data_IF_326840169727
#
_entry.id   IF_326840169727
#
_cell.length_a   1.000
_cell.length_b   1.000
_cell.length_c   1.000
_cell.angle_alpha   90.00
_cell.angle_beta   90.00
_cell.angle_gamma   90.00
#
_symmetry.space_group_name_H-M   'P 1'
#
loop_
_entity.id
_entity.type
_entity.pdbx_description
1 polymer ?
#
# COMPACT_ATOMS: atom_id res chain seq x y z
N UNK A 1 -43.91 22.03 79.66
CA UNK A 1 -44.46 20.47 79.30
C UNK A 1 -44.95 20.58 77.95
N UNK A 2 -44.90 20.52 76.63
CA UNK A 2 -44.96 19.09 75.95
C UNK A 2 -46.55 19.03 76.17
N UNK A 3 -47.42 18.72 75.94
CA UNK A 3 -46.44 17.19 74.82
C UNK A 3 -48.43 17.10 73.89
N UNK A 4 -48.17 17.89 72.29
CA UNK A 4 -48.34 16.71 71.19
C UNK A 4 -49.40 16.35 71.06
N UNK A 5 -49.97 17.29 70.03
CA UNK A 5 -51.31 16.51 69.45
C UNK A 5 -50.84 17.09 67.51
N UNK A 6 -51.08 16.17 66.80
CA UNK A 6 -50.66 15.98 65.24
C UNK A 6 -49.65 15.22 64.57
N UNK A 7 -49.53 13.81 64.67
CA UNK A 7 -48.44 13.40 64.19
C UNK A 7 -49.37 12.48 63.21
N UNK A 8 -49.46 12.05 61.99
CA UNK A 8 -49.86 11.35 60.72
C UNK A 8 -51.12 12.08 59.79
N UNK A 9 -50.33 13.48 59.71
CA UNK A 9 -50.88 13.84 58.16
C UNK A 9 -49.79 14.70 56.91
N UNK A 10 -48.82 14.82 57.43
CA UNK A 10 -47.57 15.53 57.37
C UNK A 10 -46.25 14.52 57.09
N UNK A 11 -46.44 13.44 56.20
CA UNK A 11 -45.46 12.44 55.65
C UNK A 11 -45.25 12.50 54.40
N UNK A 12 -46.81 12.76 53.89
CA UNK A 12 -47.35 12.34 52.17
C UNK A 12 -47.19 13.83 50.91
N UNK A 13 -46.37 14.70 51.55
CA UNK A 13 -46.40 15.98 50.61
C UNK A 13 -44.89 16.77 50.92
N UNK A 14 -43.84 15.81 51.32
CA UNK A 14 -42.49 16.24 51.47
C UNK A 14 -41.38 15.05 50.93
N UNK A 15 -42.43 14.43 50.44
CA UNK A 15 -40.84 13.17 50.26
C UNK A 15 -41.30 13.18 47.93
N UNK A 16 -41.76 14.20 47.99
CA UNK A 16 -41.74 14.30 46.56
C UNK A 16 -40.96 14.93 45.75
N UNK A 17 -40.36 15.95 46.37
CA UNK A 17 -39.39 16.96 46.18
C UNK A 17 -37.71 16.83 46.68
N UNK A 18 -37.29 15.59 47.03
CA UNK A 18 -36.39 15.11 47.51
C UNK A 18 -35.81 13.59 46.26
N UNK A 19 -36.58 13.79 45.12
CA UNK A 19 -35.50 13.06 44.26
C UNK A 19 -34.97 13.80 44.16
N UNK A 20 -33.42 13.76 43.43
CA UNK A 20 -32.64 14.10 42.98
C UNK A 20 -32.75 13.74 41.28
N UNK A 21 -33.08 14.64 41.02
CA UNK A 21 -32.87 14.79 38.84
C UNK A 21 -31.65 14.22 39.23
N UNK A 22 -31.39 12.86 39.26
CA UNK A 22 -30.66 12.22 38.43
C UNK A 22 -30.69 12.38 37.28
N UNK A 23 -30.64 13.70 36.85
CA UNK A 23 -30.66 13.83 35.46
C UNK A 23 -29.16 12.56 35.23
N UNK A 24 -29.53 11.76 34.16
CA UNK A 24 -28.23 10.99 33.71
C UNK A 24 -27.81 11.95 32.78
N UNK A 25 -27.27 12.80 32.93
CA UNK A 25 -26.20 13.71 31.59
C UNK A 25 -24.96 12.65 31.92
N UNK A 26 -24.94 11.92 31.09
CA UNK A 26 -23.81 11.26 30.62
C UNK A 26 -23.18 12.64 30.20
N UNK A 27 -22.05 12.15 31.51
CA UNK A 27 -20.38 13.19 31.69
C UNK A 27 -20.26 13.10 29.96
N UNK A 28 -19.72 14.25 29.43
CA UNK A 28 -19.54 13.91 27.46
C UNK A 28 -18.17 13.13 28.04
N UNK A 29 -18.10 12.25 27.91
CA UNK A 29 -16.82 11.58 27.07
C UNK A 29 -15.44 12.08 26.64
N UNK A 30 -14.76 12.05 27.26
CA UNK A 30 -13.58 12.86 26.98
C UNK A 30 -12.40 11.87 26.58
N UNK A 31 -12.50 11.96 24.90
CA UNK A 31 -11.63 11.32 24.38
C UNK A 31 -10.46 11.99 24.05
N UNK A 32 -9.85 12.61 24.52
CA UNK A 32 -8.25 13.27 24.69
C UNK A 32 -7.84 12.46 25.51
N UNK A 33 -8.12 11.35 26.20
CA UNK A 33 -7.24 10.57 27.02
C UNK A 33 -7.08 9.16 26.40
N UNK A 34 -7.54 8.86 25.00
CA UNK A 34 -7.25 7.90 24.33
C UNK A 34 -6.17 7.94 23.63
N UNK A 35 -4.77 7.84 24.37
CA UNK A 35 -3.59 8.42 23.49
C UNK A 35 -2.93 6.69 23.21
N UNK A 36 -3.58 5.87 23.53
CA UNK A 36 -2.85 4.27 23.77
C UNK A 36 -3.86 3.36 23.64
N UNK A 37 -3.30 2.43 22.96
CA UNK A 37 -3.91 0.86 23.36
C UNK A 37 -4.49 0.73 24.60
N UNK A 38 -3.78 0.66 25.17
CA UNK A 38 -4.00 0.58 27.02
C UNK A 38 -4.65 1.20 27.29
N UNK A 39 -4.82 2.38 26.98
CA UNK A 39 -5.83 3.91 27.16
C UNK A 39 -7.85 3.52 26.84
N UNK A 40 -7.14 2.92 25.48
CA UNK A 40 -8.66 2.69 24.57
C UNK A 40 -9.07 1.46 25.28
N UNK A 41 -8.74 0.19 25.24
CA UNK A 41 -8.80 -1.21 25.99
C UNK A 41 -9.23 -1.25 27.70
N UNK A 42 -9.02 -0.29 28.28
CA UNK A 42 -9.41 -0.10 29.49
C UNK A 42 -10.72 1.08 29.55
N UNK A 43 -10.99 1.95 28.76
CA UNK A 43 -12.08 2.46 28.22
C UNK A 43 -13.31 1.72 27.60
N UNK A 44 -12.80 0.90 26.90
CA UNK A 44 -13.49 -0.54 26.53
C UNK A 44 -14.17 -1.47 27.46
N UNK A 45 -13.71 -1.93 28.44
CA UNK A 45 -13.80 -3.31 28.88
C UNK A 45 -14.42 -2.95 30.65
N UNK A 46 -14.47 -1.44 30.86
CA UNK A 46 -14.94 -0.72 31.78
C UNK A 46 -16.01 -0.31 31.85
N UNK A 47 -16.48 -0.16 30.39
CA UNK A 47 -17.89 0.23 29.76
C UNK A 47 -18.67 -1.30 29.80
N UNK A 48 -19.38 -1.09 30.32
CA UNK A 48 -20.91 -2.47 29.86
C UNK A 48 -21.28 -2.35 28.75
N UNK A 49 -21.09 -2.21 27.45
CA UNK A 49 -21.11 -2.29 26.04
C UNK A 49 -21.82 -3.74 26.31
N UNK A 50 -23.08 -3.93 25.79
CA UNK A 50 -23.88 -5.54 25.24
C UNK A 50 -23.46 -5.48 24.37
N UNK A 51 -22.54 -6.13 24.41
CA UNK A 51 -21.55 -7.17 23.24
C UNK A 51 -22.43 -7.76 22.01
N UNK A 52 -23.74 -7.44 22.14
CA UNK A 52 -24.48 -8.75 21.67
C UNK A 52 -25.78 -7.74 20.11
N UNK A 53 -25.46 -6.04 20.39
CA UNK A 53 -26.63 -5.31 19.83
C UNK A 53 -25.26 -4.80 18.67
N UNK A 54 -25.46 -5.03 17.14
CA UNK A 54 -24.80 -4.55 15.85
C UNK A 54 -24.75 -2.99 16.26
N UNK A 55 -25.82 -2.30 16.58
CA UNK A 55 -26.20 -0.71 16.93
C UNK A 55 -25.85 -0.07 18.03
N UNK A 56 -25.12 0.23 18.19
CA UNK A 56 -24.62 1.13 19.61
C UNK A 56 -24.62 2.44 18.90
N UNK A 57 -25.75 2.96 18.78
CA UNK A 57 -25.97 4.25 18.77
C UNK A 57 -26.52 5.02 20.29
N UNK A 58 -26.37 5.83 21.23
CA UNK A 58 -26.95 7.06 21.26
C UNK A 58 -26.61 8.05 21.84
N UNK A 59 -25.63 9.16 21.30
CA UNK A 59 -26.16 10.52 22.24
C UNK A 59 -25.11 11.14 22.81
N UNK A 60 -23.87 10.28 23.12
CA UNK A 60 -22.72 10.87 23.75
C UNK A 60 -22.02 12.46 22.55
N UNK A 61 -22.25 13.40 23.54
CA UNK A 61 -21.59 14.35 23.04
C UNK A 61 -20.19 14.23 23.77
N UNK A 62 -18.94 14.52 22.76
CA UNK A 62 -17.61 13.72 23.28
C UNK A 62 -16.68 15.36 23.16
N UNK A 63 -15.70 15.06 23.56
CA UNK A 63 -14.25 15.83 23.09
C UNK A 63 -13.36 14.36 23.14
N UNK A 64 -12.92 15.16 21.31
CA UNK A 64 -11.77 14.87 20.95
C UNK A 64 -10.21 16.09 20.68
N UNK A 65 -9.35 15.81 21.47
CA UNK A 65 -8.14 16.80 21.18
C UNK A 65 -8.70 18.37 21.40
N UNK A 66 -10.17 18.45 21.86
CA UNK A 66 -10.35 20.08 22.20
C UNK A 66 -11.67 19.88 20.85
N UNK A 67 -11.90 19.27 20.11
CA UNK A 67 -13.24 19.39 19.10
C UNK A 67 -14.03 18.41 19.55
N UNK A 68 -15.44 19.31 19.29
CA UNK A 68 -16.68 18.88 19.78
C UNK A 68 -17.00 17.85 18.71
N UNK A 69 -17.51 16.20 19.16
CA UNK A 69 -17.90 15.25 18.60
C UNK A 69 -19.22 14.62 19.03
N UNK A 70 -19.63 13.89 18.39
CA UNK A 70 -21.00 13.27 19.08
C UNK A 70 -20.78 11.50 18.35
N UNK A 71 -21.71 10.96 18.86
CA UNK A 71 -22.21 9.53 17.85
C UNK A 71 -21.51 8.79 18.10
N UNK A 72 -20.25 8.87 19.18
CA UNK A 72 -18.97 7.71 19.55
C UNK A 72 -19.38 6.31 19.63
N UNK A 73 -18.76 5.27 18.92
CA UNK A 73 -18.73 4.09 18.96
C UNK A 73 -17.80 3.59 18.95
N UNK A 74 -17.67 2.88 20.03
CA UNK A 74 -16.58 1.51 20.37
C UNK A 74 -16.67 0.38 20.30
N UNK A 75 -15.53 0.14 19.49
CA UNK A 75 -15.76 -1.59 18.98
C UNK A 75 -14.28 -2.08 19.89
N UNK A 76 -14.34 -3.46 19.48
CA UNK A 76 -13.09 -4.30 20.17
C UNK A 76 -11.20 -3.79 19.58
N UNK A 77 -11.57 -2.96 17.94
CA UNK A 77 -9.71 -2.64 18.17
C UNK A 77 -9.64 -1.25 17.65
N UNK A 78 -11.08 -0.18 17.68
CA UNK A 78 -11.41 0.82 17.11
C UNK A 78 -12.28 1.82 17.57
N UNK A 79 -12.20 2.69 17.96
CA UNK A 79 -13.82 3.95 18.05
C UNK A 79 -14.06 5.10 16.53
N UNK A 80 -15.52 5.08 16.57
CA UNK A 80 -15.70 6.20 15.68
C UNK A 80 -16.32 7.43 16.07
N UNK A 81 -16.23 8.09 15.59
CA UNK A 81 -17.20 9.07 15.86
C UNK A 81 -17.66 10.39 14.65
N UNK A 82 -18.67 11.27 14.77
CA UNK A 82 -19.49 12.46 14.04
C UNK A 82 -18.40 13.83 14.44
N UNK A 83 -17.73 14.47 13.94
CA UNK A 83 -17.53 15.73 14.29
C UNK A 83 -19.06 16.52 14.74
N UNK A 84 -18.60 17.41 15.64
CA UNK A 84 -19.94 18.12 15.70
C UNK A 84 -20.36 19.63 14.99
N UNK A 85 -20.65 19.25 13.97
CA UNK A 85 -20.75 20.49 12.62
C UNK A 85 -21.78 22.01 13.48
N UNK A 86 -21.92 21.43 14.72
CA UNK A 86 -22.84 22.91 15.20
C UNK A 86 -21.47 23.89 15.27
N UNK A 87 -20.45 23.19 15.61
CA UNK A 87 -19.62 24.41 16.04
C UNK A 87 -18.77 25.02 14.37
N UNK A 88 -18.88 26.03 14.18
CA UNK A 88 -19.04 27.06 13.03
C UNK A 88 -17.45 26.56 12.26
N UNK A 89 -17.45 25.78 11.31
CA UNK A 89 -16.29 25.90 10.73
C UNK A 89 -15.16 24.21 11.32
N UNK A 90 -15.97 23.40 12.06
CA UNK A 90 -15.22 22.22 12.66
C UNK A 90 -14.44 21.37 11.66
N UNK A 91 -15.05 21.23 10.94
CA UNK A 91 -14.23 20.22 9.52
C UNK A 91 -13.00 20.89 9.23
N UNK A 92 -12.93 22.31 8.67
CA UNK A 92 -12.19 22.75 8.19
C UNK A 92 -10.94 23.11 9.48
N UNK A 93 -11.29 23.62 10.75
CA UNK A 93 -10.17 23.41 11.40
C UNK A 93 -9.76 22.04 12.10
N UNK A 94 -10.73 20.85 12.10
CA UNK A 94 -9.96 19.40 12.18
C UNK A 94 -8.81 19.31 11.49
N UNK A 95 -9.06 19.78 9.79
CA UNK A 95 -7.93 19.47 8.97
C UNK A 95 -6.89 20.23 9.04
N UNK A 96 -7.15 21.36 9.30
CA UNK A 96 -5.87 22.42 9.87
C UNK A 96 -5.27 21.77 10.88
N UNK A 97 -5.46 21.15 11.94
CA UNK A 97 -4.94 20.70 13.41
C UNK A 97 -4.51 19.14 12.47
N UNK A 98 -4.64 18.46 11.60
CA UNK A 98 -4.10 17.20 11.45
C UNK A 98 -3.12 17.62 10.45
N UNK A 99 -3.30 18.78 9.43
CA UNK A 99 -2.54 19.17 8.67
C UNK A 99 -1.06 19.78 9.33
N UNK A 100 -1.13 20.64 11.05
CA UNK A 100 -0.28 21.21 11.60
C UNK A 100 0.42 20.02 12.38
N UNK A 101 -0.36 19.50 13.19
CA UNK A 101 -0.33 18.09 13.92
C UNK A 101 1.23 16.86 13.36
N UNK A 102 0.54 16.62 12.61
CA UNK A 102 0.86 15.46 11.35
C UNK A 102 1.15 15.81 10.51
N UNK A 103 2.66 16.64 9.94
CA UNK A 103 2.48 16.99 8.92
C UNK A 103 3.04 15.82 7.49
N UNK A 104 4.25 14.49 8.26
CA UNK A 104 5.07 13.95 7.44
C UNK A 104 4.09 12.23 7.72
N UNK A 105 3.29 12.76 8.33
CA UNK A 105 2.63 11.43 9.15
C UNK A 105 1.00 11.29 7.92
N UNK A 106 0.41 12.80 7.72
CA UNK A 106 -1.30 12.68 6.94
C UNK A 106 -1.15 12.60 5.67
N UNK A 107 -1.25 11.52 4.97
CA UNK A 107 -2.12 11.55 3.03
C UNK A 107 -3.44 12.12 3.34
N UNK A 108 -4.21 12.87 1.96
CA UNK A 108 -5.14 13.13 1.49
C UNK A 108 -5.41 12.53 0.40
N UNK A 109 -6.77 11.54 0.53
CA UNK A 109 -7.16 10.94 -0.87
C UNK A 109 -8.65 11.50 -1.38
N UNK A 110 -8.65 12.03 -2.36
CA UNK A 110 -10.10 12.59 -3.13
C UNK A 110 -10.73 11.80 -3.94
N UNK A 111 -11.92 10.91 -3.51
CA UNK A 111 -13.00 10.15 -4.19
C UNK A 111 -13.90 11.50 -4.89
N UNK A 112 -14.95 10.94 -5.45
CA UNK A 112 -16.10 11.44 -6.08
C UNK A 112 -16.49 12.02 -5.20
N UNK A 113 -17.40 11.63 -3.85
CA UNK A 113 -18.24 12.00 -3.39
C UNK A 113 -17.41 11.91 -1.75
N UNK A 114 -16.44 11.74 -0.76
CA UNK A 114 -15.49 11.94 0.07
C UNK A 114 -14.17 12.52 -0.12
N UNK A 115 -13.87 13.07 0.52
CA UNK A 115 -12.31 13.26 0.84
C UNK A 115 -11.66 12.62 2.75
N UNK A 116 -10.93 12.22 2.53
CA UNK A 116 -10.14 11.08 3.34
C UNK A 116 -8.90 11.56 3.62
N UNK A 117 -8.96 12.14 4.88
CA UNK A 117 -7.50 12.21 5.48
C UNK A 117 -6.95 11.59 6.68
N UNK A 118 -5.89 10.71 6.27
CA UNK A 118 -5.79 9.75 7.36
C UNK A 118 -4.44 9.76 7.82
N UNK A 119 -4.12 9.97 9.09
CA UNK A 119 -3.19 10.14 9.75
C UNK A 119 -2.41 8.64 9.92
N UNK A 120 -1.25 8.29 9.72
CA UNK A 120 -1.10 6.96 10.22
C UNK A 120 0.38 7.27 11.02
N UNK A 121 0.34 7.03 12.39
CA UNK A 121 1.29 7.13 13.42
C UNK A 121 1.46 5.39 14.54
N UNK A 122 2.61 5.08 15.02
CA UNK A 122 3.16 3.48 15.45
C UNK A 122 2.19 3.60 16.46
N UNK A 123 1.31 4.61 16.87
CA UNK A 123 0.52 4.33 18.13
C UNK A 123 -0.98 3.71 17.13
N UNK A 124 -0.81 4.74 16.41
CA UNK A 124 -2.67 4.96 16.17
C UNK A 124 -3.09 4.91 14.40
N UNK A 125 -4.11 4.74 13.92
CA UNK A 125 -4.56 4.87 12.69
C UNK A 125 -5.59 5.97 13.16
N UNK A 126 -6.08 7.31 12.30
CA UNK A 126 -6.82 8.01 12.57
C UNK A 126 -7.41 8.08 10.62
N UNK A 127 -8.58 7.94 10.80
CA UNK A 127 -9.06 8.59 9.47
C UNK A 127 -10.45 9.19 9.63
N UNK A 128 -10.15 10.24 8.87
CA UNK A 128 -11.11 11.28 8.88
C UNK A 128 -12.14 11.39 7.30
N UNK A 129 -13.09 11.26 7.50
CA UNK A 129 -13.74 11.28 6.19
C UNK A 129 -14.80 12.28 5.66
N UNK A 130 -14.67 13.12 5.19
CA UNK A 130 -15.79 14.19 5.05
C UNK A 130 -16.53 14.29 3.65
N UNK A 131 -17.61 13.61 3.56
CA UNK A 131 -18.95 14.03 2.85
C UNK A 131 -18.65 15.11 1.59
N UNK A 132 -18.20 15.23 1.02
CA UNK A 132 -17.51 16.16 0.20
C UNK A 132 -17.37 15.61 -1.50
N UNK A 133 -18.22 16.24 -2.31
CA UNK A 133 -17.82 16.15 -3.91
C UNK A 133 -16.35 16.38 -4.62
N UNK A 134 -15.77 15.62 -5.10
CA UNK A 134 -14.42 15.72 -5.87
C UNK A 134 -14.60 17.51 -5.83
N UNK A 135 -13.30 17.67 -5.64
CA UNK A 135 -13.31 19.88 -6.39
C UNK A 135 -13.94 21.03 -5.80
N UNK A 136 -14.87 19.97 -4.73
CA UNK A 136 -15.71 20.92 -4.40
C UNK A 136 -15.52 21.73 -2.96
N UNK A 137 -16.35 22.80 -2.67
CA UNK A 137 -15.33 23.36 -1.16
C UNK A 137 -16.44 22.61 -0.07
N UNK A 138 -15.56 22.62 0.78
CA UNK A 138 -16.07 21.98 2.46
C UNK A 138 -17.00 23.24 2.98
N UNK A 139 -18.56 22.75 2.80
CA UNK A 139 -19.25 23.71 3.44
C UNK A 139 -19.53 23.74 5.13
N UNK A 140 -19.72 24.81 5.75
CA UNK A 140 -20.17 24.61 7.10
C UNK A 140 -20.71 23.81 8.09
N UNK A 141 -21.92 22.78 7.48
CA UNK A 141 -22.53 21.87 7.87
C UNK A 141 -22.17 20.95 6.79
N UNK A 142 -20.92 20.63 6.60
CA UNK A 142 -20.60 19.53 5.51
C UNK A 142 -20.28 18.24 7.18
N UNK A 143 -20.34 17.13 6.87
CA UNK A 143 -20.92 15.78 7.47
C UNK A 143 -19.32 15.22 6.96
N UNK A 144 -18.88 14.57 8.49
CA UNK A 144 -17.65 14.27 8.95
C UNK A 144 -17.71 13.22 9.83
N UNK A 145 -16.93 11.87 9.36
CA UNK A 145 -16.43 10.80 10.50
C UNK A 145 -15.26 10.59 10.72
N UNK A 146 -14.96 10.37 11.91
CA UNK A 146 -13.36 9.86 12.45
C UNK A 146 -13.29 8.34 12.90
N UNK A 147 -12.75 7.83 12.37
CA UNK A 147 -12.51 6.33 12.78
C UNK A 147 -11.15 6.47 13.43
N UNK A 148 -10.69 6.09 14.61
CA UNK A 148 -9.38 5.59 15.51
C UNK A 148 -9.49 4.39 15.57
N UNK A 149 -7.80 3.94 15.07
CA UNK A 149 -8.01 2.45 15.58
C UNK A 149 -6.20 2.47 16.28
N UNK A 150 -6.37 1.67 17.27
CA UNK A 150 -5.23 2.07 18.02
C UNK A 150 -3.90 0.50 17.74
N UNK A 151 -2.86 0.69 18.14
CA UNK A 151 -1.99 -0.17 17.63
C UNK A 151 -0.76 -0.67 18.95
N UNK A 152 -0.38 -1.88 19.33
CA UNK A 152 0.47 -1.87 20.07
C UNK A 152 1.95 -1.38 19.25
N UNK A 153 2.30 -0.29 20.51
CA UNK A 153 3.68 -0.06 19.91
C UNK A 153 5.32 -0.59 20.61
N UNK A 154 5.84 -0.91 19.55
CA UNK A 154 6.59 -2.77 19.64
C UNK A 154 7.87 -1.74 19.77
N UNK A 155 8.69 -1.84 20.68
CA UNK A 155 10.55 -1.15 20.56
C UNK A 155 11.22 -2.55 19.62
N UNK A 156 11.33 -2.23 18.19
CA UNK A 156 12.07 -3.14 17.39
C UNK A 156 12.50 -1.81 16.27
N UNK A 157 14.17 -3.16 16.18
CA UNK A 157 14.67 -2.06 15.36
C UNK A 157 13.64 -1.76 13.75
N UNK A 158 13.11 -2.88 13.60
CA UNK A 158 12.90 -3.13 12.01
C UNK A 158 11.41 -1.90 12.25
N UNK A 159 10.32 -1.66 13.69
CA UNK A 159 9.80 -1.38 13.38
C UNK A 159 9.91 0.17 13.24
N UNK A 160 10.64 0.81 13.94
CA UNK A 160 11.62 2.43 14.22
C UNK A 160 11.88 2.29 12.65
N UNK A 161 12.52 1.75 11.60
CA UNK A 161 13.15 2.53 10.78
C UNK A 161 12.38 4.00 10.11
N UNK A 162 10.62 3.50 10.14
CA UNK A 162 10.12 5.33 9.54
C UNK A 162 10.25 6.22 10.48
N UNK A 163 10.61 6.05 11.64
CA UNK A 163 10.58 7.28 12.38
C UNK A 163 12.27 7.63 12.48
N UNK A 164 13.36 6.81 12.51
CA UNK A 164 14.72 7.43 12.28
C UNK A 164 14.67 7.97 10.85
N UNK A 165 14.48 7.43 9.81
CA UNK A 165 14.57 7.62 8.32
C UNK A 165 13.67 9.18 7.77
N UNK A 166 14.33 10.08 7.56
CA UNK A 166 13.47 11.78 7.37
C UNK A 166 12.59 11.53 5.98
N UNK A 167 11.53 11.81 5.73
CA UNK A 167 10.64 11.84 4.80
C UNK A 167 11.33 12.96 3.41
N UNK A 168 11.02 12.77 2.44
CA UNK A 168 11.15 14.03 1.04
C UNK A 168 9.91 14.27 0.53
N UNK A 169 9.30 15.30 0.81
CA UNK A 169 7.60 15.46 0.26
C UNK A 169 8.27 15.83 -1.18
N UNK A 170 9.88 16.05 -1.54
CA UNK A 170 10.26 16.72 -3.31
C UNK A 170 10.82 15.66 -3.78
N UNK A 171 10.37 14.54 -2.78
CA UNK A 171 11.18 13.20 -3.61
C UNK A 171 10.63 12.80 -5.06
N UNK A 172 11.26 12.45 -5.99
CA UNK A 172 10.92 11.84 -7.56
C UNK A 172 10.57 10.48 -7.17
N UNK A 173 9.42 10.13 -7.40
CA UNK A 173 8.83 8.59 -7.65
C UNK A 173 8.78 9.03 -9.37
N UNK A 174 9.46 7.73 -10.03
CA UNK A 174 9.74 7.00 -11.84
C UNK A 174 8.44 6.24 -11.65
N UNK A 175 7.93 6.02 -12.71
CA UNK A 175 6.54 5.36 -12.65
C UNK A 175 7.05 5.29 -14.57
N UNK A 176 6.55 3.87 -14.95
CA UNK A 176 6.57 3.67 -16.47
C UNK A 176 5.57 3.44 -16.81
N UNK A 177 4.53 4.06 -17.47
CA UNK A 177 3.76 3.95 -18.21
C UNK A 177 3.56 2.94 -19.01
N UNK A 178 2.36 2.33 -19.12
CA UNK A 178 2.19 1.24 -20.25
C UNK A 178 1.17 1.06 -20.80
N UNK A 179 0.68 1.64 -22.27
CA UNK A 179 -0.40 1.41 -22.87
C UNK A 179 -0.01 0.14 -24.00
N UNK A 180 -0.94 -0.81 -23.62
CA UNK A 180 -1.06 -1.60 -24.91
C UNK A 180 -2.07 -2.38 -25.70
N UNK A 181 -2.62 -2.89 -26.73
CA UNK A 181 -3.47 -3.38 -27.09
C UNK A 181 -3.38 -4.70 -28.05
N UNK A 182 -3.90 -5.36 -27.99
CA UNK A 182 -3.39 -6.53 -28.64
C UNK A 182 -2.08 -7.34 -28.97
N UNK A 183 -1.18 -6.56 -28.03
CA UNK A 183 0.23 -7.23 -27.79
C UNK A 183 0.72 -7.37 -26.82
N UNK A 184 1.12 -8.01 -26.16
CA UNK A 184 1.63 -8.61 -25.04
C UNK A 184 3.13 -8.16 -24.63
N UNK A 185 3.40 -7.08 -23.76
CA UNK A 185 4.70 -6.61 -23.57
C UNK A 185 5.27 -7.51 -22.61
N UNK A 186 6.54 -7.59 -22.71
CA UNK A 186 7.82 -8.44 -21.57
C UNK A 186 8.53 -7.26 -21.39
N UNK A 187 8.76 -6.72 -19.75
CA UNK A 187 9.78 -5.41 -19.83
C UNK A 187 10.86 -6.26 -18.81
N UNK A 188 11.83 -6.04 -18.56
CA UNK A 188 13.06 -6.08 -18.26
C UNK A 188 13.53 -4.62 -17.62
N UNK A 189 14.10 -4.80 -16.01
CA UNK A 189 15.01 -3.61 -15.63
C UNK A 189 16.43 -4.27 -15.18
N UNK A 190 17.95 -3.81 -15.83
CA UNK A 190 18.52 -4.44 -15.66
C UNK A 190 18.66 -6.00 -16.12
N UNK A 191 17.58 -6.75 -16.90
CA UNK A 191 17.74 -7.97 -17.31
C UNK A 191 16.35 -8.74 -16.13
N UNK A 192 16.06 -8.02 -15.04
CA UNK A 192 14.80 -8.32 -13.98
C UNK A 192 13.31 -8.00 -14.68
N UNK A 193 12.78 -9.50 -14.81
CA UNK A 193 11.48 -9.24 -15.40
C UNK A 193 10.40 -8.74 -14.09
N UNK A 194 9.86 -7.31 -14.47
CA UNK A 194 9.05 -6.07 -13.91
C UNK A 194 7.65 -6.71 -14.27
N UNK A 195 7.20 -7.01 -15.48
CA UNK A 195 5.97 -7.20 -15.85
C UNK A 195 6.63 -8.63 -16.73
N UNK A 196 6.59 -9.62 -16.44
CA UNK A 196 6.72 -11.44 -17.19
C UNK A 196 5.49 -11.18 -18.32
N UNK A 197 5.68 -11.58 -19.92
CA UNK A 197 4.77 -11.66 -20.30
C UNK A 197 3.45 -12.69 -20.00
N UNK A 198 2.03 -11.94 -19.82
CA UNK A 198 1.19 -12.60 -19.99
C UNK A 198 0.29 -13.56 -20.98
N UNK A 199 0.56 -14.63 -20.75
CA UNK A 199 -0.03 -15.37 -22.68
C UNK A 199 -2.14 -15.07 -22.67
N UNK A 200 -2.59 -14.33 -21.78
CA UNK A 200 -4.19 -14.17 -21.80
C UNK A 200 -4.90 -12.70 -21.94
N UNK A 201 -3.72 -12.27 -22.62
CA UNK A 201 -4.09 -10.56 -22.66
C UNK A 201 -4.78 -10.66 -24.00
N UNK A 202 -6.23 -10.32 -24.22
CA UNK A 202 -6.75 -9.63 -25.70
C UNK A 202 -7.33 -8.45 -24.90
N UNK A 203 -7.17 -7.65 -24.00
CA UNK A 203 -7.00 -6.35 -23.96
C UNK A 203 -6.39 -5.74 -22.37
N UNK A 204 -4.70 -5.66 -22.69
CA UNK A 204 -4.34 -5.23 -21.44
C UNK A 204 -3.65 -3.18 -21.77
N UNK A 205 -4.45 -2.95 -21.19
CA UNK A 205 -3.99 -1.36 -20.54
C UNK A 205 -3.03 -1.89 -19.40
N UNK A 206 -1.78 -2.29 -19.90
CA UNK A 206 -0.80 -2.41 -18.20
C UNK A 206 -0.70 -0.99 -17.53
N UNK A 207 -0.96 -0.84 -16.27
CA UNK A 207 -1.29 0.51 -15.61
C UNK A 207 0.51 1.20 -15.40
N UNK A 208 0.53 1.51 -14.37
CA UNK A 208 1.90 2.53 -13.95
C UNK A 208 2.42 1.24 -13.12
N UNK A 209 3.86 1.47 -13.49
CA UNK A 209 4.70 0.59 -12.63
C UNK A 209 6.44 1.55 -12.19
N UNK A 210 6.30 1.57 -10.81
CA UNK A 210 7.16 1.98 -10.45
C UNK A 210 8.25 1.38 -10.44
N UNK A 211 9.58 2.34 -10.63
CA UNK A 211 11.01 2.22 -11.25
C UNK A 211 12.14 2.33 -10.04
N UNK A 212 11.35 3.09 -8.66
CA UNK A 212 12.54 3.74 -7.63
C UNK A 212 13.08 2.39 -6.91
N UNK A 213 12.46 1.23 -6.64
CA UNK A 213 12.93 0.04 -6.63
C UNK A 213 13.36 -0.80 -7.44
N UNK A 214 14.27 -0.37 -8.55
CA UNK A 214 15.48 -0.52 -9.16
C UNK A 214 16.55 0.06 -9.47
N UNK A 215 16.26 2.14 -8.95
CA UNK A 215 17.30 2.63 -9.13
C UNK A 215 18.21 3.10 -8.06
N UNK A 216 19.86 2.62 -7.98
CA UNK A 216 20.36 2.53 -7.09
C UNK A 216 20.21 4.44 -6.54
N UNK A 217 20.85 4.94 -7.56
CA UNK A 217 21.24 6.39 -7.63
C UNK A 217 20.74 7.02 -8.93
N UNK A 218 21.14 8.76 -8.92
CA UNK A 218 21.00 9.27 -9.50
C UNK A 218 22.13 9.01 -11.01
N UNK A 219 22.75 8.73 -10.30
CA UNK A 219 24.53 8.50 -11.39
C UNK A 219 24.58 7.44 -11.76
N UNK A 220 23.75 6.31 -12.17
CA UNK A 220 23.75 4.89 -12.54
C UNK A 220 22.38 4.36 -13.09
N UNK A 221 22.72 4.25 -14.71
CA UNK A 221 21.82 4.03 -15.21
C UNK A 221 21.08 2.47 -15.02
N UNK A 222 19.77 2.56 -15.19
CA UNK A 222 19.34 1.33 -15.71
C UNK A 222 19.01 1.21 -17.11
N UNK A 223 19.08 -0.65 -17.18
CA UNK A 223 18.89 -0.78 -18.47
C UNK A 223 17.12 -1.39 -18.52
N UNK A 224 16.18 -1.16 -19.84
CA UNK A 224 15.12 -1.05 -19.88
C UNK A 224 15.28 -1.90 -21.28
N UNK A 225 14.66 -2.73 -20.88
CA UNK A 225 14.54 -3.90 -22.36
C UNK A 225 12.84 -3.99 -22.61
N UNK A 226 12.37 -3.89 -23.80
CA UNK A 226 11.19 -4.01 -24.20
C UNK A 226 11.15 -5.02 -25.05
N UNK A 227 10.16 -6.43 -25.12
CA UNK A 227 9.41 -7.36 -26.20
C UNK A 227 8.04 -7.36 -26.13
N UNK A 228 7.57 -6.86 -27.14
CA UNK A 228 6.21 -6.90 -27.46
C UNK A 228 5.65 -8.42 -28.38
N UNK A 229 5.36 -9.25 -27.96
CA UNK A 229 4.71 -10.32 -28.84
C UNK A 229 3.28 -9.89 -29.12
N UNK A 230 2.87 -10.75 -30.46
CA UNK A 230 0.78 -10.73 -30.37
C UNK A 230 0.48 -11.08 -29.55
N UNK A 231 -0.83 -10.82 -29.23
CA UNK A 231 -1.61 -10.98 -28.01
C UNK A 231 -2.43 -12.64 -28.74
N UNK A 232 -3.66 -12.73 -27.94
CA UNK A 232 -4.06 -14.08 -28.39
C UNK A 232 -5.75 -13.07 -29.49
N UNK A 233 -5.99 -14.28 -30.32
CA UNK A 233 -7.33 -14.44 -31.12
C UNK A 233 -8.35 -14.28 -30.38
N UNK A 234 -9.77 -14.47 -30.57
CA UNK A 234 -10.95 -14.33 -29.73
C UNK A 234 -11.38 -15.87 -29.89
N UNK A 235 -10.60 -17.05 -30.47
CA UNK A 235 -10.37 -18.15 -30.12
C UNK A 235 -9.26 -18.44 -28.60
N UNK A 236 -8.81 -17.47 -28.15
CA UNK A 236 -8.07 -17.88 -27.24
C UNK A 236 -6.30 -17.99 -27.91
N UNK A 237 -6.53 -18.20 -29.10
CA UNK A 237 -4.72 -18.55 -29.72
C UNK A 237 -3.79 -17.75 -30.28
N UNK A 238 -2.77 -17.70 -29.43
CA UNK A 238 -1.72 -16.57 -29.89
C UNK A 238 -1.71 -16.45 -31.39
N UNK A 239 -1.71 -15.34 -31.91
CA UNK A 239 -1.61 -14.90 -33.30
C UNK A 239 -0.59 -15.00 -33.57
N UNK A 240 -0.48 -14.82 -34.98
CA UNK A 240 0.98 -15.30 -35.87
C UNK A 240 2.14 -14.15 -35.66
N UNK A 241 1.15 -13.16 -36.02
CA UNK A 241 2.02 -11.71 -36.08
C UNK A 241 1.58 -10.94 -35.07
N UNK A 242 1.76 -9.58 -35.19
CA UNK A 242 1.00 -8.35 -34.35
C UNK A 242 -0.09 -7.94 -35.78
N UNK A 243 -0.99 -7.61 -35.23
CA UNK A 243 -2.29 -7.49 -36.48
C UNK A 243 -1.89 -5.69 -36.23
N UNK A 244 -2.81 -5.28 -37.73
CA UNK A 244 -2.82 -4.15 -38.13
C UNK A 244 -3.57 -2.78 -36.80
N UNK A 245 -4.78 -3.62 -35.64
CA UNK A 245 -5.27 -3.02 -35.30
C UNK A 245 -4.48 -2.54 -33.36
N UNK A 246 -3.52 -3.40 -33.20
CA UNK A 246 -2.28 -3.57 -32.22
C UNK A 246 -1.67 -2.23 -32.78
N UNK A 247 -1.70 -1.52 -30.72
CA UNK A 247 -0.50 -0.55 -30.84
C UNK A 247 0.32 -0.52 -29.24
N UNK A 248 0.89 0.06 -29.14
CA UNK A 248 1.61 0.29 -27.88
C UNK A 248 2.34 1.82 -27.76
N UNK A 249 2.46 2.27 -26.46
CA UNK A 249 2.82 3.11 -25.89
C UNK A 249 3.36 2.94 -24.44
N UNK A 250 5.12 3.69 -24.15
CA UNK A 250 5.43 3.57 -23.39
C UNK A 250 6.43 4.64 -22.84
N UNK A 251 5.89 5.29 -21.28
CA UNK A 251 6.68 7.07 -21.64
C UNK A 251 7.27 6.39 -19.75
N UNK A 252 7.74 7.10 -19.70
CA UNK A 252 8.22 7.85 -17.70
C UNK A 252 7.93 9.04 -17.93
N UNK A 253 7.07 8.60 -16.21
CA UNK A 253 6.49 9.98 -15.59
C UNK A 253 7.16 10.13 -14.27
N UNK A 254 7.79 11.16 -13.83
CA UNK A 254 8.28 11.83 -12.92
C UNK A 254 7.22 12.46 -12.05
N UNK A 255 6.85 11.63 -10.84
CA UNK A 255 6.28 12.31 -9.74
C UNK A 255 6.88 12.63 -8.81
N UNK A 256 6.32 13.94 -8.31
CA UNK A 256 7.24 14.89 -7.08
C UNK A 256 6.25 14.23 -5.54
N UNK A 257 6.47 14.37 -4.10
CA UNK A 257 5.98 13.78 -3.42
C UNK A 257 4.59 14.74 -3.48
N UNK A 258 3.93 15.60 -4.08
CA UNK A 258 2.39 16.12 -3.99
C UNK A 258 1.92 15.53 -4.87
N UNK A 259 2.11 14.25 -5.86
CA UNK A 259 1.41 13.82 -6.65
C UNK A 259 2.17 14.24 -8.11
N UNK A 260 2.17 15.33 -8.29
CA UNK A 260 2.23 16.54 -9.44
C UNK A 260 3.14 15.84 -10.74
N UNK A 261 2.89 15.11 -11.61
CA UNK A 261 3.49 15.00 -12.93
C UNK A 261 4.99 16.25 -12.79
N UNK A 262 6.09 15.87 -12.74
CA UNK A 262 7.11 16.88 -12.91
C UNK A 262 7.60 16.96 -14.77
N UNK A 263 7.46 16.19 -15.05
CA UNK A 263 7.95 15.70 -16.36
C UNK A 263 7.66 14.17 -16.97
N UNK A 264 7.22 14.42 -18.52
CA UNK A 264 6.92 12.78 -19.18
C UNK A 264 8.04 12.92 -20.23
N UNK A 265 8.67 11.46 -20.58
CA UNK A 265 10.02 11.00 -21.78
C UNK A 265 8.94 9.98 -22.36
N UNK A 266 8.58 9.86 -23.14
CA UNK A 266 8.03 9.05 -24.07
C UNK A 266 9.40 8.38 -24.55
N UNK A 267 9.08 7.19 -24.34
CA UNK A 267 10.02 5.95 -24.67
C UNK A 267 10.35 5.23 -26.01
N UNK A 268 8.44 5.11 -26.36
CA UNK A 268 8.10 4.34 -27.45
C UNK A 268 6.37 4.56 -27.46
N UNK A 269 6.48 5.39 -29.03
CA UNK A 269 4.84 5.08 -29.13
C UNK A 269 4.82 4.87 -30.91
N UNK A 270 4.17 3.52 -31.29
CA UNK A 270 3.19 3.15 -32.54
C UNK A 270 2.01 3.39 -32.77
N UNK A 271 1.37 3.91 -31.95
CA UNK A 271 -0.18 4.30 -32.24
C UNK A 271 -0.27 5.60 -32.90
N UNK A 272 -0.92 4.74 -33.86
CA UNK A 272 -1.38 5.67 -35.62
C UNK A 272 -2.48 5.11 -35.59
N UNK A 273 -3.49 6.24 -36.89
CA UNK A 273 -4.80 5.85 -36.94
C UNK A 273 -5.00 5.42 -38.75
N UNK A 274 -4.90 4.31 -38.41
CA UNK A 274 -5.28 3.09 -39.37
C UNK A 274 -6.47 3.14 -40.09
N UNK A 275 -6.71 3.35 -41.25
CA UNK A 275 -7.82 3.44 -42.18
C UNK A 275 -7.66 1.70 -43.39
N UNK A 276 -8.66 1.45 -43.14
CA UNK A 276 -8.96 0.33 -44.12
C UNK A 276 -10.48 0.45 -45.02
N UNK A 277 -9.92 -0.02 -46.66
CA UNK A 277 -11.12 0.02 -47.56
C UNK A 277 -11.84 -1.33 -48.09
N UNK A 278 -13.11 -1.18 -47.72
CA UNK A 278 -13.49 -2.16 -47.89
C UNK A 278 -15.04 -1.79 -48.78
N UNK A 279 -14.50 -2.81 -50.10
CA UNK A 279 -15.06 -3.16 -51.25
C UNK A 279 -16.47 -3.77 -51.59
N UNK A 280 -17.46 -3.69 -51.40
CA UNK A 280 -18.34 -4.81 -51.17
C UNK A 280 -19.94 -4.45 -52.14
N UNK A 281 -19.92 -5.05 -52.94
CA UNK A 281 -21.43 -5.25 -53.69
C UNK A 281 -20.68 -3.96 -54.12
N UNK A 282 -19.83 -3.27 -54.94
CA UNK A 282 -19.47 -2.06 -56.05
C UNK A 282 -19.39 -1.02 -54.65
N UNK A 283 -19.78 -0.83 -53.79
CA UNK A 283 -19.48 0.01 -52.89
C UNK A 283 -18.56 -0.09 -51.62
N UNK A 284 -17.61 1.44 -51.49
CA UNK A 284 -16.70 1.65 -50.94
C UNK A 284 -16.76 2.19 -49.40
N UNK A 285 -16.55 1.05 -48.73
CA UNK A 285 -16.64 1.89 -47.20
C UNK A 285 -15.46 1.88 -46.55
N UNK A 286 -14.90 2.88 -45.82
CA UNK A 286 -13.78 3.15 -45.06
C UNK A 286 -13.72 3.12 -43.55
N UNK A 287 -12.97 2.58 -43.24
CA UNK A 287 -13.23 1.90 -42.09
C UNK A 287 -11.81 2.17 -40.84
N UNK A 288 -12.43 3.36 -39.98
CA UNK A 288 -11.00 3.73 -39.31
C UNK A 288 -10.96 3.55 -37.91
N UNK A 289 -9.55 3.69 -36.99
CA UNK A 289 -9.17 2.70 -36.18
C UNK A 289 -7.65 2.66 -35.68
N UNK A 290 -7.88 3.40 -34.38
CA UNK A 290 -6.28 2.99 -33.58
C UNK A 290 -5.94 1.58 -33.99
N UNK A 291 -4.37 1.75 -34.20
CA UNK A 291 -3.40 0.53 -34.95
C UNK A 291 -2.24 0.75 -35.07
N UNK A 292 -1.14 -0.05 -35.47
CA UNK A 292 0.22 0.25 -35.89
C UNK A 292 0.75 0.11 -37.36
N UNK A 293 1.49 1.15 -37.54
CA UNK A 293 2.61 0.51 -38.87
C UNK A 293 3.33 -0.48 -38.50
N UNK A 294 3.64 -1.28 -37.65
CA UNK A 294 4.38 -2.43 -37.19
C UNK A 294 4.21 -3.65 -37.47
N UNK A 295 3.07 -3.69 -37.84
CA UNK A 295 2.24 -4.74 -38.44
C UNK A 295 2.61 -5.84 -38.88
N UNK A 296 2.26 -7.11 -39.19
CA UNK A 296 3.01 -8.52 -39.70
C UNK A 296 4.19 -8.55 -39.25
N UNK A 297 4.98 -7.87 -37.92
CA UNK A 297 5.99 -7.89 -37.76
C UNK A 297 5.56 -9.35 -36.57
N UNK A 298 6.57 -10.47 -36.24
CA UNK A 298 6.75 -11.57 -35.09
C UNK A 298 6.74 -10.92 -33.49
N UNK A 299 7.84 -10.01 -34.01
CA UNK A 299 7.88 -9.26 -32.57
C UNK A 299 8.52 -7.53 -32.82
N UNK A 300 7.98 -6.94 -32.15
CA UNK A 300 8.85 -5.37 -31.27
C UNK A 300 9.47 -5.57 -30.63
N UNK A 301 11.10 -4.94 -30.55
CA UNK A 301 12.03 -4.83 -29.62
C UNK A 301 12.93 -3.78 -29.71
N UNK A 302 12.73 -3.77 -28.60
CA UNK A 302 13.53 -2.08 -27.96
C UNK A 302 13.95 -1.71 -26.86
N UNK A 303 15.05 -1.09 -26.66
CA UNK A 303 15.42 -1.38 -25.27
C UNK A 303 15.87 0.69 -24.74
N UNK A 304 16.09 1.14 -23.50
CA UNK A 304 16.34 2.89 -23.13
C UNK A 304 17.30 2.06 -22.29
N UNK A 305 18.22 3.10 -22.19
CA UNK A 305 18.84 3.39 -20.85
C UNK A 305 18.23 4.82 -20.35
N UNK A 306 17.80 4.82 -18.90
CA UNK A 306 17.63 5.43 -18.27
C UNK A 306 18.13 6.00 -17.05
N UNK A 307 18.59 7.41 -16.97
CA UNK A 307 19.22 8.18 -15.41
C UNK A 307 18.27 9.00 -14.91
N UNK A 308 17.60 8.32 -13.68
CA UNK A 308 16.56 9.28 -12.99
C UNK A 308 16.90 9.80 -12.37
N UNK A 309 16.42 11.13 -12.52
CA UNK A 309 16.43 12.22 -10.94
C UNK A 309 16.67 12.29 -9.74
N UNK A 310 16.61 10.83 -8.94
CA UNK A 310 16.26 10.59 -7.65
C UNK A 310 17.06 11.46 -6.80
N UNK A 311 16.80 11.42 -5.49
CA UNK A 311 17.59 12.11 -4.32
C UNK A 311 18.15 11.22 -3.60
N UNK A 312 17.77 9.74 -3.61
CA UNK A 312 18.38 8.97 -2.88
C UNK A 312 20.02 8.05 -3.07
N UNK A 313 20.51 8.03 -2.49
CA UNK A 313 21.21 6.81 -2.92
C UNK A 313 21.61 5.66 -1.95
N UNK A 314 21.10 4.67 -2.74
CA UNK A 314 21.89 3.07 -1.99
C UNK A 314 22.52 2.41 -2.29
N UNK A 315 23.36 1.57 -1.80
CA UNK A 315 24.46 0.82 -2.14
C UNK A 315 23.91 -0.79 -2.85
N UNK A 316 22.92 -1.21 -2.85
CA UNK A 316 22.35 -2.34 -3.23
C UNK A 316 23.31 -2.98 -4.02
N UNK A 317 23.43 -3.41 -4.79
CA UNK A 317 24.06 -4.45 -4.79
C UNK A 317 25.13 -4.03 -6.25
N UNK A 318 25.62 -3.07 -5.74
CA UNK A 318 26.73 -2.42 -6.12
C UNK A 318 27.94 -3.10 -6.02
N UNK A 319 28.24 -2.97 -4.52
CA UNK A 319 29.36 -4.41 -3.53
C UNK A 319 29.22 -5.85 -4.01
N UNK A 320 28.30 -6.37 -4.77
CA UNK A 320 28.03 -7.76 -4.83
C UNK A 320 29.42 -8.35 -6.36
N UNK A 321 29.81 -9.28 -5.99
CA UNK A 321 30.70 -9.76 -7.32
C UNK A 321 29.69 -10.52 -8.32
N UNK A 322 30.75 -10.77 -9.47
CA UNK A 322 30.18 -11.29 -10.76
C UNK A 322 29.60 -12.97 -10.28
N UNK A 323 28.42 -13.08 -10.37
CA UNK A 323 27.28 -14.48 -9.82
C UNK A 323 27.57 -15.48 -10.97
N UNK A 324 27.79 -14.74 -12.43
CA UNK A 324 27.83 -15.88 -13.43
C UNK A 324 29.07 -16.90 -13.34
N UNK A 325 30.16 -16.65 -12.21
CA UNK A 325 31.45 -17.12 -12.10
C UNK A 325 31.27 -18.11 -10.60
N UNK A 326 30.10 -17.70 -10.02
CA UNK A 326 29.48 -18.51 -8.50
C UNK A 326 29.12 -19.92 -8.89
N UNK A 327 29.95 -21.15 -8.26
CA UNK A 327 29.73 -22.44 -8.20
C UNK A 327 28.63 -22.64 -7.31
N UNK A 328 27.66 -23.42 -7.38
CA UNK A 328 26.73 -24.07 -6.53
C UNK A 328 25.67 -22.84 -6.08
N UNK A 329 25.59 -21.76 -6.61
CA UNK A 329 24.65 -20.01 -6.15
C UNK A 329 23.15 -21.03 -6.11
N UNK A 330 22.80 -21.69 -6.97
CA UNK A 330 21.50 -22.04 -6.98
C UNK A 330 20.98 -22.83 -5.71
N UNK A 331 22.12 -23.73 -5.29
CA UNK A 331 21.80 -24.65 -4.19
C UNK A 331 22.41 -23.69 -2.82
N UNK A 332 22.87 -22.57 -2.76
CA UNK A 332 23.05 -21.50 -1.60
C UNK A 332 22.08 -21.21 -1.40
N UNK A 333 21.27 -20.53 -2.49
CA UNK A 333 19.70 -19.60 -2.52
C UNK A 333 18.80 -20.99 -2.23
N UNK A 334 18.77 -21.82 -2.36
CA UNK A 334 18.06 -23.11 -1.91
C UNK A 334 18.38 -23.30 -0.10
N UNK A 335 19.23 -23.22 0.01
CA UNK A 335 19.74 -23.46 1.63
C UNK A 335 19.35 -22.39 1.82
N UNK A 336 19.39 -20.67 1.77
CA UNK A 336 18.95 -19.54 2.34
C UNK A 336 17.05 -19.71 2.20
N UNK A 337 16.94 -20.58 1.60
CA UNK A 337 15.10 -20.50 1.43
C UNK A 337 14.64 -21.41 2.57
N UNK A 338 15.38 -22.44 2.56
CA UNK A 338 15.05 -23.72 3.83
C UNK A 338 15.22 -23.18 5.13
N UNK A 339 16.05 -22.56 5.88
CA UNK A 339 16.61 -21.45 6.50
C UNK A 339 15.61 -20.21 6.87
N UNK A 340 15.09 -19.69 6.07
CA UNK A 340 14.43 -18.88 6.04
C UNK A 340 12.65 -19.77 5.98
N UNK A 341 12.39 -20.73 5.79
CA UNK A 341 11.00 -21.55 5.83
C UNK A 341 11.23 -22.11 6.89
N UNK A 342 12.65 -22.22 7.76
CA UNK A 342 12.04 -23.12 9.04
C UNK A 342 12.30 -21.70 10.06
N UNK A 343 12.74 -20.26 9.77
CA UNK A 343 12.82 -19.18 10.99
C UNK A 343 10.29 -18.68 10.63
N UNK A 344 9.75 -19.42 9.71
CA UNK A 344 8.53 -19.21 9.94
C UNK A 344 8.07 -20.11 10.14
N UNK A 345 8.93 -21.56 10.20
CA UNK A 345 7.71 -22.50 11.35
C UNK A 345 8.04 -22.63 12.70
N UNK A 346 9.23 -21.87 12.77
CA UNK A 346 9.72 -21.80 14.50
C UNK A 346 8.71 -20.02 14.82
N UNK A 347 8.70 -19.42 14.19
CA UNK A 347 7.51 -18.08 14.68
C UNK A 347 8.94 -17.41 14.77
N UNK A 348 10.28 -17.38 14.62
CA UNK A 348 11.27 -16.69 14.80
C UNK A 348 11.29 -15.24 14.32
N UNK A 349 10.50 -14.09 14.94
CA UNK A 349 10.65 -12.80 14.33
C UNK A 349 11.72 -12.28 14.00
N UNK A 350 12.45 -12.25 15.66
CA UNK A 350 13.57 -11.42 15.91
C UNK A 350 14.49 -11.97 14.72
N UNK A 351 14.81 -13.08 14.16
CA UNK A 351 15.78 -13.61 13.41
C UNK A 351 15.57 -13.13 12.45
N UNK A 352 14.20 -13.18 11.53
CA UNK A 352 13.67 -12.48 10.23
C UNK A 352 13.76 -11.44 9.80
N UNK A 353 13.75 -10.73 11.08
CA UNK A 353 13.56 -9.15 11.14
C UNK A 353 14.56 -8.63 10.95
N UNK A 354 16.16 -8.96 11.40
CA UNK A 354 17.36 -9.18 11.41
C UNK A 354 17.78 -9.41 9.87
N UNK A 355 17.51 -10.36 9.43
CA UNK A 355 17.72 -10.81 7.68
C UNK A 355 17.18 -9.71 6.74
N UNK A 356 15.89 -9.45 7.49
CA UNK A 356 15.25 -8.79 6.40
C UNK A 356 15.50 -7.01 6.62
N UNK A 357 16.19 -6.49 7.33
CA UNK A 357 16.89 -5.06 7.72
C UNK A 357 16.77 -4.47 7.10
N UNK A 358 18.24 -4.90 6.08
CA UNK A 358 18.61 -4.05 5.10
C UNK A 358 17.77 -3.84 3.44
N UNK A 359 17.10 -4.88 3.65
CA UNK A 359 16.03 -5.03 2.37
C UNK A 359 14.79 -3.88 2.78
N UNK A 360 14.27 -3.74 4.21
CA UNK A 360 13.58 -2.88 4.25
C UNK A 360 14.19 -1.26 4.82
N UNK A 361 15.34 -0.97 4.92
CA UNK A 361 16.15 0.10 4.85
C UNK A 361 15.81 0.80 3.47
N UNK A 362 16.50 -0.02 2.63
CA UNK A 362 16.55 0.46 0.97
C UNK A 362 14.92 0.83 0.63
N UNK A 363 14.26 -0.52 0.98
CA UNK A 363 12.50 0.29 0.38
C UNK A 363 12.02 1.30 0.92
N UNK A 364 12.03 1.79 2.17
CA UNK A 364 11.94 3.13 2.92
C UNK A 364 12.80 4.36 2.64
N UNK A 365 13.91 3.78 1.75
CA UNK A 365 14.80 5.16 1.18
C UNK A 365 13.98 5.28 0.15
N UNK A 366 14.30 4.79 -0.83
CA UNK A 366 14.23 4.70 -2.31
C UNK A 366 12.73 4.97 -2.69
N UNK A 367 11.88 4.61 -1.52
CA UNK A 367 10.55 5.26 -1.64
C UNK A 367 10.50 6.81 -0.43
N UNK A 368 11.37 7.47 -0.16
CA UNK A 368 11.49 8.58 0.73
C UNK A 368 10.61 8.95 1.78
N UNK A 369 10.25 7.37 2.46
CA UNK A 369 9.71 6.91 3.37
C UNK A 369 8.25 8.22 3.52
N UNK A 370 7.81 7.86 2.37
CA UNK A 370 6.49 8.69 1.82
C UNK A 370 4.88 7.50 2.23
N UNK A 371 5.78 6.05 2.17
CA UNK A 371 4.35 5.15 1.33
C UNK A 371 3.06 5.34 2.96
N UNK A 372 2.18 5.41 2.51
CA UNK A 372 1.16 4.90 3.36
C UNK A 372 1.37 3.67 4.44
N UNK A 373 1.77 2.49 3.83
CA UNK A 373 2.11 1.59 4.62
C UNK A 373 4.01 1.94 5.27
N UNK A 374 4.06 2.32 6.51
CA UNK A 374 5.21 2.22 7.36
C UNK A 374 5.69 1.57 7.69
N UNK A 375 7.00 1.41 8.36
CA UNK A 375 7.94 -0.27 8.27
C UNK A 375 7.49 -0.50 9.88
N UNK A 376 7.04 -0.05 10.88
CA UNK A 376 5.85 -0.64 11.72
C UNK A 376 4.52 -1.51 11.55
N UNK A 377 3.56 -1.17 10.27
CA UNK A 377 2.65 -2.09 9.53
C UNK A 377 2.99 -3.25 9.11
N UNK A 378 4.41 -3.26 8.36
CA UNK A 378 5.17 -4.09 7.97
C UNK A 378 5.77 -5.40 8.87
N UNK A 379 6.29 -4.78 10.10
CA UNK A 379 6.56 -5.76 10.97
C UNK A 379 5.23 -6.46 11.73
N UNK A 380 4.16 -5.77 11.69
CA UNK A 380 2.99 -6.37 12.08
C UNK A 380 2.26 -6.90 11.08
N UNK A 381 2.69 -7.02 9.88
CA UNK A 381 2.55 -7.77 8.90
C UNK A 381 3.48 -9.11 8.82
N UNK A 382 4.45 -8.96 9.54
CA UNK A 382 5.29 -10.54 9.63
C UNK A 382 4.53 -10.71 10.42
N UNK A 383 4.74 -9.98 11.83
CA UNK A 383 4.15 -11.05 13.03
C UNK A 383 2.82 -11.49 12.66
N UNK A 384 1.53 -10.98 12.02
CA UNK A 384 0.21 -11.88 11.63
C UNK A 384 0.60 -13.25 10.67
N UNK A 385 1.38 -12.62 10.15
CA UNK A 385 2.26 -13.84 8.89
C UNK A 385 3.07 -15.15 9.44
N UNK A 386 3.55 -14.92 10.33
CA UNK A 386 4.30 -16.35 11.56
C UNK A 386 3.32 -16.59 12.20
N UNK A 387 2.25 -15.98 13.15
CA UNK A 387 0.67 -16.73 13.49
C UNK A 387 0.25 -17.67 12.76
N UNK A 388 -0.34 -16.80 11.73
CA UNK A 388 -0.88 -17.89 11.05
C UNK A 388 -0.54 -18.99 9.92
N UNK A 389 0.67 -18.84 10.16
CA UNK A 389 1.58 -20.10 8.52
C UNK A 389 1.52 -21.55 9.72
N UNK A 390 0.81 -22.19 9.19
CA UNK A 390 0.89 -23.68 9.74
C UNK A 390 1.86 -24.60 8.62
N UNK A 391 2.18 -23.75 7.57
CA UNK A 391 3.05 -24.73 6.62
C UNK A 391 3.71 -23.97 5.70
N UNK A 392 4.82 -24.36 5.44
CA UNK A 392 5.53 -23.38 3.99
C UNK A 392 5.83 -24.98 2.93
N UNK A 393 5.57 -24.55 1.87
CA UNK A 393 5.77 -25.03 0.75
C UNK A 393 6.96 -24.27 -0.33
N UNK A 394 7.62 -25.34 -0.61
CA UNK A 394 9.07 -25.03 -1.63
C UNK A 394 8.47 -25.10 -2.96
N UNK A 395 9.20 -24.58 -4.15
CA UNK A 395 9.09 -25.21 -5.62
C UNK A 395 9.89 -26.37 -5.84
N UNK A 396 9.60 -27.43 -5.93
CA UNK A 396 10.60 -28.91 -6.66
C UNK A 396 11.29 -28.46 -7.87
N UNK A 397 11.13 -27.57 -8.28
CA UNK A 397 12.28 -27.44 -9.63
C UNK A 397 11.95 -25.43 -9.71
N UNK A 398 13.32 -24.96 -10.07
CA UNK A 398 13.14 -23.60 -10.71
C UNK A 398 14.44 -23.78 -11.50
N UNK A 399 14.47 -22.76 -11.82
CA UNK A 399 15.53 -21.89 -13.27
C UNK A 399 16.27 -21.03 -12.42
N UNK A 400 17.34 -21.16 -11.83
CA UNK A 400 18.37 -19.77 -11.96
C UNK A 400 18.48 -18.40 -13.15
N UNK A 401 18.04 -17.50 -12.29
CA UNK A 401 18.24 -16.29 -13.47
C UNK A 401 19.60 -15.52 -12.57
N UNK A 402 20.10 -14.82 -13.61
CA UNK A 402 20.99 -13.96 -13.09
C UNK A 402 21.31 -12.55 -14.34
N UNK A 403 21.19 -11.43 -13.56
CA UNK A 403 20.28 -10.05 -13.94
C UNK A 403 21.60 -8.97 -13.66
N UNK A 404 21.24 -7.98 -13.69
CA UNK A 404 22.35 -6.87 -12.83
C UNK A 404 23.49 -6.52 -13.27
N UNK A 405 24.04 -7.39 -14.78
CA UNK A 405 25.57 -7.56 -15.07
C UNK A 405 26.21 -8.65 -14.40
N UNK A 406 25.62 -9.49 -13.57
CA UNK A 406 26.05 -10.71 -13.28
C UNK A 406 25.84 -10.51 -11.58
N UNK A 407 25.33 -9.13 -11.25
CA UNK A 407 25.72 -8.92 -9.96
C UNK A 407 24.26 -9.51 -9.02
N UNK A 408 23.21 -9.76 -9.40
CA UNK A 408 22.15 -10.03 -8.78
C UNK A 408 21.59 -11.94 -9.41
N UNK A 409 20.84 -11.99 -8.53
CA UNK A 409 20.49 -13.37 -8.76
C UNK A 409 18.98 -13.82 -8.02
N UNK A 410 18.20 -14.46 -8.87
CA UNK A 410 16.36 -15.05 -8.21
C UNK A 410 16.48 -15.94 -8.73
N UNK A 411 15.62 -17.45 -7.81
CA UNK A 411 14.99 -19.05 -8.35
C UNK A 411 13.40 -17.99 -8.60
N UNK A 412 13.48 -18.82 -10.13
CA UNK A 412 11.78 -18.80 -10.99
C UNK A 412 11.42 -19.93 -10.49
N UNK A 413 10.68 -20.50 -9.85
CA UNK A 413 9.86 -21.56 -10.34
C UNK A 413 9.04 -22.19 -11.40
N UNK A 414 9.63 -22.94 -12.18
CA UNK A 414 9.09 -23.94 -13.59
C UNK A 414 7.69 -24.01 -13.29
N UNK A 415 6.68 -24.63 -12.40
CA UNK A 415 5.62 -24.64 -11.95
C UNK A 415 4.72 -23.49 -12.06
N UNK A 416 5.47 -21.88 -12.28
CA UNK A 416 4.74 -20.72 -11.98
C UNK A 416 4.08 -20.36 -10.88
N UNK A 417 4.19 -21.17 -9.75
CA UNK A 417 4.23 -20.88 -8.82
C UNK A 417 5.37 -20.01 -8.02
N UNK A 418 4.98 -19.71 -6.83
CA UNK A 418 6.25 -18.84 -6.17
C UNK A 418 7.47 -19.66 -5.84
N UNK A 419 8.34 -19.56 -5.31
CA UNK A 419 9.24 -20.13 -5.00
C UNK A 419 8.95 -20.94 -3.59
N UNK A 420 8.43 -19.89 -2.41
CA UNK A 420 8.50 -20.46 -1.12
C UNK A 420 6.83 -19.77 -1.00
N UNK A 421 6.28 -20.36 -0.37
CA UNK A 421 5.17 -20.42 -0.14
C UNK A 421 4.40 -20.13 1.69
N UNK A 422 3.88 -19.11 2.54
CA UNK A 422 3.73 -19.45 3.77
C UNK A 422 1.95 -19.86 3.83
N UNK A 423 1.36 -20.85 3.93
CA UNK A 423 -0.03 -21.31 3.93
C UNK A 423 -0.54 -21.59 5.42
N UNK A 424 -1.22 -19.99 5.96
CA UNK A 424 -2.38 -20.12 7.24
C UNK A 424 -3.74 -21.04 6.58
N UNK A 425 -4.84 -21.32 7.54
CA UNK A 425 -5.93 -21.56 6.75
C UNK A 425 -6.81 -21.28 5.72
N UNK A 426 -6.55 -19.58 5.83
CA UNK A 426 -7.70 -18.46 5.13
C UNK A 426 -6.38 -17.52 4.21
N UNK A 427 -5.17 -18.13 4.46
CA UNK A 427 -4.11 -17.23 3.70
C UNK A 427 -3.10 -17.80 3.05
N UNK A 428 -2.28 -17.45 2.17
CA UNK A 428 -1.46 -17.64 1.27
C UNK A 428 -0.34 -16.40 1.04
N UNK A 429 0.82 -16.69 1.37
CA UNK A 429 1.98 -15.91 0.76
C UNK A 429 3.01 -16.38 0.13
N UNK A 430 3.08 -15.55 -0.89
CA UNK A 430 3.74 -15.85 -2.12
C UNK A 430 5.55 -15.04 -1.23
N UNK A 431 6.38 -16.04 -1.70
CA UNK A 431 7.68 -15.54 -1.09
C UNK A 431 9.08 -15.32 -1.92
N UNK A 432 9.90 -14.19 -2.28
CA UNK A 432 10.53 -14.41 -3.53
C UNK A 432 11.66 -13.20 -3.04
N UNK A 433 12.99 -13.39 -3.57
CA UNK A 433 13.83 -12.28 -2.79
C UNK A 433 14.88 -12.17 -3.84
N UNK A 434 15.64 -11.03 -4.38
CA UNK A 434 16.54 -10.99 -5.02
C UNK A 434 17.93 -11.49 -4.40
N UNK A 435 18.94 -11.92 -4.72
CA UNK A 435 20.23 -12.00 -4.29
C UNK A 435 21.56 -11.52 -4.83
N UNK A 436 22.29 -11.33 -3.88
CA UNK A 436 23.40 -11.05 -4.17
C UNK A 436 24.38 -11.56 -3.00
N UNK A 437 25.63 -12.01 -4.00
CA UNK A 437 26.84 -12.02 -2.64
C UNK A 437 27.93 -10.76 -2.67
N UNK A 438 27.96 -10.16 -1.34
CA UNK A 438 29.24 -8.95 -0.97
C UNK A 438 30.33 -9.50 -1.51
N UNK A 439 31.14 -8.77 -1.95
CA UNK A 439 32.41 -9.06 -2.57
C UNK A 439 33.24 -9.41 -0.90
N UNK A 440 33.20 -8.21 -0.27
CA UNK A 440 33.95 -8.30 1.30
C UNK A 440 33.54 -9.51 1.68
N UNK A 441 32.61 -10.23 2.27
CA UNK A 441 32.16 -10.67 3.31
C UNK A 441 31.91 -12.20 2.67
N UNK A 442 31.91 -12.39 1.32
CA UNK A 442 31.54 -13.49 0.47
C UNK A 442 29.94 -13.99 1.08
N UNK A 443 29.08 -13.17 1.70
CA UNK A 443 28.09 -13.66 2.63
C UNK A 443 26.60 -13.45 1.12
N UNK A 444 25.68 -14.39 1.05
CA UNK A 444 24.85 -14.07 0.10
C UNK A 444 24.05 -13.41 0.74
N UNK A 445 23.09 -11.86 0.49
CA UNK A 445 22.07 -11.05 0.88
C UNK A 445 21.08 -10.76 0.26
N UNK A 446 20.14 -10.97 0.52
CA UNK A 446 18.65 -10.21 0.51
C UNK A 446 18.96 -8.79 -0.03
N UNK A 447 17.89 -8.58 -1.65
CA UNK A 447 17.57 -7.26 -1.22
C UNK A 447 16.19 -6.94 -2.03
N UNK A 448 15.45 -6.08 -1.69
CA UNK A 448 14.04 -5.29 -2.09
C UNK A 448 12.85 -7.21 -2.57
#
# INVERSE_FOLDING_TARGET
MRTSHTAIKLVFLLLSTLLPAVLFGQSAVVLDQLTTLESYQKVYHANSFDHSNPYFRKNDKGRWNGFSVKEVYFNEDYFSCSLDVSTKNAVNQFIAYLEQMYPTNLSVEQEYYERKYTVATRAFDLVFTVEVRKDADIQENTEAELIMKFSRVVNHPLANLSEELKTNENGITCFLQVSCYNVVPTILVDGIPILPKNKEDEYSTYGSIALNKYILNSDTPIDLAFLLTPGIDDEGKIMPKIPKSSYASFSIEYINGKGEVVQTIDLFNNRTYVTDTIVENGDTRYYSYPGSNDYTKKDIRFNHQLKAPVAYNVTGWTKGKDLRKEKNLEEQIKQFYRAYATLILDKNLNAMTQLLYDSFLEKYTYNYNNTELKSYHEYDNLEYMLERTFKVVTAEQTKLHISANGKLAYLEAVDKTAYLKAVGLDYIKNISFLFYIDNNTNELKIIR
#
